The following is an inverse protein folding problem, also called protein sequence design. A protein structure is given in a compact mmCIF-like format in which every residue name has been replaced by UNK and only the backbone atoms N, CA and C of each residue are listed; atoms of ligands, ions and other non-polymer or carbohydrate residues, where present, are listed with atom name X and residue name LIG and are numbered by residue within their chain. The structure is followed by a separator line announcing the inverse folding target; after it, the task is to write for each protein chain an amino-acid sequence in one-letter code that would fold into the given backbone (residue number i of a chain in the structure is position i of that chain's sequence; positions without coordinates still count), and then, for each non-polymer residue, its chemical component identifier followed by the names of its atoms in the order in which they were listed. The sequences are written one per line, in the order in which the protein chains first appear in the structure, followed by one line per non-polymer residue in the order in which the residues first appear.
data_IF_210140006514
#
_entry.id   IF_210140006514
#
_cell.length_a   1.000
_cell.length_b   1.000
_cell.length_c   1.000
_cell.angle_alpha   90.00
_cell.angle_beta   90.00
_cell.angle_gamma   90.00
#
_symmetry.space_group_name_H-M   'P 1'
#
loop_
_entity.id
_entity.type
_entity.pdbx_description
1 polymer ?
#
# COMPACT_ATOMS: atom_id res chain seq x y z
N UNK A 1 15.62 15.03 26.10
CA UNK A 1 15.73 15.63 25.14
C UNK A 1 14.27 16.65 24.65
N UNK A 2 13.93 17.82 24.59
CA UNK A 2 13.01 18.54 24.34
C UNK A 2 13.01 19.08 23.17
N UNK A 3 13.09 18.15 21.28
CA UNK A 3 13.33 19.06 20.44
C UNK A 3 11.83 20.75 20.60
N UNK A 4 12.24 21.45 21.12
CA UNK A 4 10.92 22.79 21.55
C UNK A 4 11.57 23.57 20.19
N UNK A 5 11.36 23.06 18.38
CA UNK A 5 11.58 24.19 17.61
C UNK A 5 10.18 24.31 17.15
N UNK A 6 9.51 24.94 16.43
CA UNK A 6 8.79 25.40 15.97
C UNK A 6 8.39 24.40 14.94
N UNK A 7 7.58 23.60 14.33
CA UNK A 7 7.44 22.82 13.35
C UNK A 7 7.92 22.75 11.51
N UNK A 8 7.36 23.56 11.84
CA UNK A 8 8.37 24.06 9.97
C UNK A 8 10.19 24.10 9.91
N UNK A 9 10.12 24.18 10.92
CA UNK A 9 12.01 24.42 11.27
C UNK A 9 12.87 22.97 11.14
N UNK A 10 12.02 21.88 12.13
CA UNK A 10 12.13 20.47 12.59
C UNK A 10 12.45 19.87 11.10
N UNK A 11 11.31 20.25 10.33
CA UNK A 11 11.32 19.58 9.31
C UNK A 11 12.56 19.60 7.92
N UNK A 12 13.06 20.75 7.80
CA UNK A 12 14.05 21.07 6.95
C UNK A 12 15.58 20.77 7.09
N UNK A 13 15.55 20.74 8.81
CA UNK A 13 16.75 19.92 9.39
C UNK A 13 17.18 18.90 9.52
N UNK A 14 15.67 17.11 9.61
CA UNK A 14 15.46 16.03 9.03
C UNK A 14 15.65 15.68 8.19
N UNK A 15 14.93 16.51 7.19
CA UNK A 15 15.22 16.70 4.98
C UNK A 15 16.47 16.58 4.55
N UNK A 16 17.33 17.20 5.84
CA UNK A 16 18.67 17.70 4.64
C UNK A 16 19.82 16.68 4.86
N UNK A 17 19.20 15.19 5.85
CA UNK A 17 20.13 14.29 5.74
C UNK A 17 19.93 13.48 4.62
N UNK A 18 18.16 13.44 4.36
CA UNK A 18 17.74 12.71 3.78
C UNK A 18 18.27 13.18 1.76
N UNK A 19 18.35 13.86 1.93
CA UNK A 19 18.63 14.17 0.25
C UNK A 19 19.53 12.73 -0.78
N UNK A 20 20.28 12.38 0.08
CA UNK A 20 20.91 11.71 -0.64
C UNK A 20 19.99 9.94 -0.69
N UNK A 21 18.73 9.49 0.10
CA UNK A 21 18.13 8.79 0.42
C UNK A 21 17.36 9.29 -1.31
N UNK A 22 16.51 10.41 -1.14
CA UNK A 22 16.14 11.27 -2.92
C UNK A 22 16.84 10.90 -3.60
N UNK A 23 17.86 10.63 -3.61
CA UNK A 23 19.10 10.23 -4.65
C UNK A 23 18.82 8.90 -5.53
N UNK A 24 18.79 8.00 -4.48
CA UNK A 24 18.82 6.78 -4.41
C UNK A 24 17.61 6.14 -5.89
N UNK A 25 17.99 5.31 -6.85
CA UNK A 25 16.47 5.09 -7.61
C UNK A 25 15.65 4.26 -7.10
N UNK A 26 14.77 4.73 -6.26
CA UNK A 26 13.71 4.21 -5.85
C UNK A 26 12.80 3.47 -7.14
N UNK A 27 12.70 1.93 -7.51
CA UNK A 27 12.39 1.43 -5.98
C UNK A 27 12.69 0.32 -6.08
N UNK A 28 14.21 -0.21 -5.77
CA UNK A 28 14.77 -1.96 -5.56
C UNK A 28 15.50 -2.29 -4.83
N UNK A 29 15.82 -1.03 -3.41
CA UNK A 29 16.50 -1.56 -2.27
C UNK A 29 15.48 -1.85 -1.51
N UNK A 30 16.37 -3.35 -0.78
CA UNK A 30 16.02 -4.66 0.00
C UNK A 30 15.39 -3.19 1.03
N UNK A 31 14.16 -4.24 1.78
CA UNK A 31 13.60 -3.45 2.93
C UNK A 31 14.71 -3.94 4.12
N UNK A 32 16.15 -4.65 4.31
CA UNK A 32 16.95 -4.41 5.10
C UNK A 32 17.80 -3.23 5.29
N UNK A 33 18.33 -2.55 3.22
CA UNK A 33 19.51 -1.71 3.20
C UNK A 33 18.16 -0.56 4.33
N UNK A 34 17.10 -0.41 4.00
CA UNK A 34 16.27 0.76 4.98
C UNK A 34 16.32 0.25 6.95
N UNK A 35 16.43 -0.95 6.94
CA UNK A 35 16.60 -1.20 8.20
C UNK A 35 18.57 -0.76 8.89
N UNK A 36 19.03 -0.94 7.52
CA UNK A 36 20.54 -0.52 7.72
C UNK A 36 20.71 0.90 7.67
N UNK A 37 19.99 1.72 7.18
CA UNK A 37 20.11 2.86 6.91
C UNK A 37 19.97 3.96 8.05
N UNK A 38 18.65 3.10 8.36
CA UNK A 38 17.71 3.65 9.79
C UNK A 38 18.34 3.44 10.93
N UNK A 39 19.10 2.59 11.29
CA UNK A 39 20.25 2.01 12.24
C UNK A 39 21.50 2.82 12.14
N UNK A 40 21.48 3.44 11.12
CA UNK A 40 23.01 3.82 10.38
C UNK A 40 22.88 5.56 10.99
N UNK A 41 21.08 5.69 10.42
CA UNK A 41 20.80 7.35 11.31
C UNK A 41 21.23 7.41 12.44
N UNK A 42 20.33 6.64 13.40
CA UNK A 42 20.05 6.25 14.65
C UNK A 42 21.63 6.33 15.26
N UNK A 43 22.49 5.91 14.90
CA UNK A 43 24.03 6.08 15.57
C UNK A 43 24.84 7.32 14.82
N UNK A 44 24.46 8.00 13.69
CA UNK A 44 25.51 8.94 13.11
C UNK A 44 24.80 10.17 13.87
N UNK A 45 24.07 10.70 13.57
CA UNK A 45 23.01 11.57 13.61
C UNK A 45 22.40 11.80 15.47
N UNK A 46 22.12 11.16 16.08
CA UNK A 46 21.25 11.61 17.58
C UNK A 46 19.67 12.28 16.95
N UNK A 47 18.76 11.17 15.51
CA UNK A 47 17.25 12.21 15.44
C UNK A 47 16.78 12.26 16.19
N UNK A 48 16.02 13.35 16.45
CA UNK A 48 14.45 12.95 16.82
C UNK A 48 14.25 12.16 16.78
N UNK A 49 13.06 11.89 18.33
CA UNK A 49 12.26 10.05 18.05
C UNK A 49 11.43 10.81 16.97
N UNK A 50 10.70 11.72 16.55
CA UNK A 50 9.81 12.08 15.88
C UNK A 50 9.98 11.98 14.51
N UNK A 51 11.48 12.17 13.90
CA UNK A 51 11.93 12.08 12.57
C UNK A 51 12.32 10.53 11.94
N UNK A 52 12.55 9.45 13.10
CA UNK A 52 12.71 8.35 13.13
C UNK A 52 11.63 7.93 12.61
N UNK A 53 10.19 8.60 13.54
CA UNK A 53 8.88 8.01 13.20
C UNK A 53 8.20 8.31 12.03
N UNK A 54 8.45 9.76 11.46
CA UNK A 54 7.69 10.32 10.30
C UNK A 54 8.63 9.52 9.04
N UNK A 55 10.67 9.21 9.15
CA UNK A 55 10.43 8.43 7.95
C UNK A 55 10.37 6.69 7.64
N UNK A 56 9.79 6.35 9.20
CA UNK A 56 9.37 4.87 8.80
C UNK A 56 8.17 5.09 8.46
N UNK A 57 6.97 5.71 9.00
CA UNK A 57 5.69 6.32 8.18
C UNK A 57 5.62 6.54 6.59
N UNK A 58 6.46 7.54 6.36
CA UNK A 58 6.73 8.04 4.82
C UNK A 58 7.24 6.81 4.29
N UNK A 59 8.15 5.62 4.62
CA UNK A 59 9.06 4.71 3.45
C UNK A 59 8.04 3.87 3.78
N UNK A 60 7.38 3.36 4.68
CA UNK A 60 6.02 2.14 4.87
C UNK A 60 4.79 2.64 3.62
N UNK A 61 4.45 4.05 3.94
CA UNK A 61 3.21 4.19 2.83
C UNK A 61 3.75 4.06 1.44
N UNK A 62 5.10 4.43 1.46
CA UNK A 62 5.57 4.47 -0.36
C UNK A 62 5.22 3.03 -0.98
N UNK A 63 4.04 3.10 -1.75
CA UNK A 63 3.84 2.22 -2.97
C UNK A 63 4.15 2.66 -4.08
N UNK A 64 4.71 1.75 -5.02
CA UNK A 64 4.65 1.79 -6.48
C UNK A 64 3.86 1.46 -7.42
N UNK A 65 2.93 2.37 -8.03
CA UNK A 65 1.73 2.23 -8.74
C UNK A 65 2.33 2.73 -10.25
N UNK A 66 2.56 2.37 -11.03
CA UNK A 66 3.15 2.76 -12.36
C UNK A 66 2.33 1.73 -13.61
N UNK A 67 1.27 2.07 -14.10
CA UNK A 67 0.75 1.44 -15.36
C UNK A 67 1.41 0.85 -16.42
N UNK A 68 2.08 0.18 -16.61
CA UNK A 68 3.17 -0.69 -18.19
C UNK A 68 2.12 -1.07 -19.36
N UNK A 69 2.52 -1.03 -20.52
CA UNK A 69 2.02 -1.30 -21.77
C UNK A 69 2.11 -2.97 -21.10
N UNK A 70 1.20 -3.81 -22.07
CA UNK A 70 0.68 -4.92 -22.31
C UNK A 70 2.13 -5.81 -22.83
N UNK A 71 2.72 -5.03 -23.92
CA UNK A 71 3.33 -5.51 -24.36
C UNK A 71 5.28 -5.41 -24.13
N UNK A 72 5.06 -5.49 -22.81
CA UNK A 72 6.22 -5.28 -22.13
C UNK A 72 6.65 -6.64 -21.74
N UNK A 73 8.22 -7.04 -21.65
CA UNK A 73 9.22 -8.24 -21.56
C UNK A 73 8.49 -8.85 -20.49
N UNK A 74 8.36 -10.18 -19.94
CA UNK A 74 7.94 -10.83 -18.71
C UNK A 74 9.93 -10.88 -18.38
N UNK A 75 9.96 -10.84 -17.16
CA UNK A 75 11.33 -11.30 -16.44
C UNK A 75 11.45 -12.38 -16.31
N UNK A 76 10.73 -13.65 -16.78
CA UNK A 76 11.07 -14.76 -16.73
C UNK A 76 9.99 -15.35 -17.84
N UNK A 77 10.24 -15.95 -18.95
CA UNK A 77 9.11 -17.04 -19.80
C UNK A 77 8.37 -17.75 -18.84
N UNK A 78 7.44 -17.34 -19.00
CA UNK A 78 6.21 -18.55 -18.09
C UNK A 78 6.02 -19.94 -19.15
N UNK A 79 5.77 -20.35 -20.07
CA UNK A 79 6.25 -21.31 -21.39
C UNK A 79 7.28 -20.40 -22.33
N UNK A 80 7.68 -21.50 -23.07
CA UNK A 80 8.75 -21.35 -24.19
C UNK A 80 7.91 -20.39 -25.46
N UNK A 81 6.98 -20.03 -25.30
CA UNK A 81 6.22 -18.97 -26.49
C UNK A 81 5.53 -17.94 -25.17
N UNK A 82 5.61 -18.04 -24.17
CA UNK A 82 4.66 -16.45 -23.44
C UNK A 82 6.39 -16.17 -22.70
N UNK A 83 6.26 -14.50 -23.31
CA UNK A 83 7.22 -13.96 -23.18
C UNK A 83 7.07 -12.19 -22.54
N UNK A 84 5.37 -11.91 -23.22
CA UNK A 84 5.01 -10.70 -23.10
C UNK A 84 3.63 -10.84 -21.96
N UNK A 85 3.18 -9.80 -21.19
CA UNK A 85 2.35 -9.69 -20.52
C UNK A 85 0.96 -10.14 -21.28
N UNK A 86 0.91 -9.25 -22.65
CA UNK A 86 -0.28 -9.50 -23.69
C UNK A 86 -0.20 -11.39 -23.78
N UNK A 87 1.02 -11.80 -24.24
CA UNK A 87 0.77 -13.52 -24.44
C UNK A 87 0.06 -13.83 -22.99
N UNK A 88 1.26 -13.86 -21.55
CA UNK A 88 0.34 -14.19 -20.69
C UNK A 88 -0.89 -14.21 -20.08
N UNK A 89 -1.42 -13.07 -20.38
CA UNK A 89 -2.59 -12.49 -20.51
C UNK A 89 -3.84 -13.49 -21.23
N UNK A 90 -3.58 -13.46 -22.30
CA UNK A 90 -4.22 -14.40 -23.95
C UNK A 90 -3.95 -15.55 -23.28
N UNK A 91 -2.87 -16.26 -23.11
CA UNK A 91 -2.90 -17.79 -22.19
C UNK A 91 -4.03 -18.34 -20.91
N UNK A 92 -3.68 -17.19 -20.17
CA UNK A 92 -4.68 -17.22 -18.47
C UNK A 92 -6.33 -16.74 -19.18
N UNK A 93 -6.86 -16.42 -19.68
CA UNK A 93 -8.12 -15.73 -20.10
C UNK A 93 -8.56 -17.32 -20.81
N UNK A 94 -10.08 -17.48 -20.83
CA UNK A 94 -10.87 -18.15 -21.33
C UNK A 94 -11.06 -18.07 -22.70
N UNK A 95 -11.10 -19.26 -23.68
CA UNK A 95 -11.15 -18.95 -25.15
C UNK A 95 -12.41 -17.95 -25.71
N UNK A 96 -13.44 -18.07 -24.94
CA UNK A 96 -14.93 -17.26 -25.06
C UNK A 96 -14.72 -15.67 -25.07
N UNK A 97 -13.47 -15.16 -25.01
CA UNK A 97 -13.24 -13.88 -24.33
C UNK A 97 -12.99 -12.99 -25.69
N UNK A 98 -14.07 -12.12 -26.38
CA UNK A 98 -14.52 -11.48 -27.83
C UNK A 98 -13.70 -10.02 -27.68
N UNK A 99 -13.44 -9.39 -26.05
CA UNK A 99 -13.32 -7.93 -26.26
C UNK A 99 -12.11 -7.52 -26.53
N UNK A 100 -11.69 -6.23 -26.96
CA UNK A 100 -10.27 -5.61 -26.69
C UNK A 100 -9.83 -6.19 -25.83
N UNK A 101 -7.99 -5.85 -25.69
CA UNK A 101 -7.23 -6.07 -24.68
C UNK A 101 -7.53 -4.63 -24.26
N UNK A 102 -7.03 -4.47 -22.89
CA UNK A 102 -6.40 -2.77 -22.52
C UNK A 102 -5.14 -2.68 -23.43
N UNK A 103 -4.43 -1.52 -23.77
CA UNK A 103 -3.14 -1.74 -24.43
C UNK A 103 -2.42 -1.38 -23.16
N UNK A 104 -2.67 -1.16 -21.80
CA UNK A 104 -2.04 -0.99 -20.66
C UNK A 104 -2.35 -1.49 -19.08
N UNK A 105 -1.91 -2.48 -18.15
CA UNK A 105 -1.94 -3.37 -17.27
C UNK A 105 -1.79 -2.59 -15.85
N UNK A 106 -2.51 -2.25 -15.42
CA UNK A 106 -2.16 -2.01 -14.33
C UNK A 106 -1.63 -2.83 -13.05
N UNK A 107 -0.21 -3.07 -12.52
CA UNK A 107 0.08 -4.32 -12.25
C UNK A 107 0.00 -3.86 -10.48
N UNK A 108 0.07 -5.07 -9.83
CA UNK A 108 -0.92 -4.90 -8.07
C UNK A 108 0.82 -4.06 -7.53
N UNK A 109 0.58 -2.97 -6.90
CA UNK A 109 1.09 -1.98 -5.94
C UNK A 109 2.37 -2.54 -5.28
N UNK A 110 3.41 -2.16 -5.47
CA UNK A 110 4.31 -2.60 -4.80
C UNK A 110 4.69 -1.88 -3.19
N UNK A 111 3.85 -2.11 -2.06
CA UNK A 111 4.33 -1.44 -1.39
C UNK A 111 5.59 -1.73 -0.57
N UNK A 112 6.20 -1.27 -0.24
CA UNK A 112 7.69 -1.32 0.92
C UNK A 112 7.48 -2.67 1.46
N UNK A 113 6.19 -2.47 2.51
CA UNK A 113 5.86 -3.24 3.68
C UNK A 113 4.83 -3.86 3.57
N UNK A 114 4.73 -4.81 1.97
CA UNK A 114 3.65 -5.92 1.55
C UNK A 114 4.28 -7.18 2.72
N UNK A 115 3.55 -6.90 3.76
CA UNK A 115 3.65 -8.41 5.03
C UNK A 115 2.71 -9.61 4.07
N UNK A 116 2.02 -9.64 3.02
CA UNK A 116 1.48 -10.22 3.10
C UNK A 116 1.38 -11.31 2.13
N UNK A 117 2.53 -11.51 0.99
CA UNK A 117 3.19 -11.83 0.14
C UNK A 117 4.70 -12.60 0.42
N UNK A 118 5.18 -12.53 1.87
CA UNK A 118 6.62 -13.31 1.81
C UNK A 118 7.00 -12.69 3.02
N UNK A 119 8.12 -13.80 3.49
CA UNK A 119 8.60 -13.54 4.80
C UNK A 119 9.21 -11.69 4.90
N UNK A 120 9.53 -11.12 5.63
CA UNK A 120 10.00 -9.54 5.66
C UNK A 120 11.46 -9.51 5.69
N UNK A 121 12.43 -10.90 5.61
CA UNK A 121 13.82 -11.24 4.22
C UNK A 121 13.68 -12.17 3.32
N UNK A 122 12.53 -12.30 2.80
CA UNK A 122 12.76 -13.03 1.61
C UNK A 122 12.83 -12.30 0.51
N UNK A 123 13.99 -12.70 -0.73
CA UNK A 123 13.85 -11.67 -2.36
C UNK A 123 12.94 -11.80 -2.72
N UNK A 124 12.55 -10.54 -3.34
CA UNK A 124 11.05 -10.06 -4.05
C UNK A 124 11.40 -10.67 -5.22
N UNK A 125 10.27 -11.85 -5.27
CA UNK A 125 10.04 -12.75 -6.32
C UNK A 125 9.54 -12.29 -7.45
N UNK A 126 10.12 -11.58 -8.50
CA UNK A 126 9.68 -10.75 -9.67
C UNK A 126 8.69 -11.79 -10.21
N UNK A 127 8.85 -12.82 -10.50
CA UNK A 127 7.88 -13.69 -11.47
C UNK A 127 6.39 -14.29 -10.86
N UNK A 128 6.60 -14.40 -9.19
CA UNK A 128 5.33 -14.39 -8.93
C UNK A 128 4.74 -12.76 -8.95
N UNK A 129 5.31 -12.17 -8.95
CA UNK A 129 4.27 -10.82 -8.49
C UNK A 129 3.90 -10.64 -9.90
N UNK A 130 4.51 -11.04 -11.15
CA UNK A 130 4.18 -10.98 -12.65
C UNK A 130 2.97 -11.89 -13.01
N UNK A 131 3.22 -12.74 -12.54
CA UNK A 131 1.55 -13.81 -12.52
C UNK A 131 0.82 -13.17 -11.78
N UNK A 132 0.62 -13.03 -10.44
CA UNK A 132 -0.50 -12.14 -9.56
C UNK A 132 -0.89 -11.00 -10.67
N UNK A 133 -0.75 -10.16 -10.71
CA UNK A 133 -0.69 -9.10 -11.70
C UNK A 133 -1.22 -9.71 -12.94
N UNK A 134 -0.81 -10.38 -13.53
CA UNK A 134 -1.57 -10.70 -14.67
C UNK A 134 -3.20 -11.29 -14.16
N UNK A 135 -2.93 -12.52 -13.33
CA UNK A 135 -4.57 -13.04 -12.34
C UNK A 135 -5.00 -11.93 -12.24
N UNK A 136 -4.96 -10.87 -11.48
CA UNK A 136 -5.84 -10.14 -11.13
C UNK A 136 -6.19 -9.02 -12.28
N UNK A 137 -5.79 -8.99 -13.31
CA UNK A 137 -6.28 -8.16 -14.56
C UNK A 137 -6.85 -9.20 -15.19
N UNK A 138 -6.86 -10.23 -15.01
CA UNK A 138 -7.58 -11.25 -15.52
C UNK A 138 -9.13 -11.66 -15.09
N UNK A 139 -8.90 -11.66 -13.58
CA UNK A 139 -10.10 -11.77 -12.69
C UNK A 139 -11.14 -10.59 -13.26
N UNK A 140 -10.64 -9.03 -12.98
CA UNK A 140 -11.47 -8.10 -13.62
C UNK A 140 -11.81 -8.05 -14.66
N UNK A 141 -11.27 -8.49 -15.59
CA UNK A 141 -11.81 -8.54 -17.12
C UNK A 141 -12.90 -9.40 -17.21
N UNK A 142 -12.74 -10.58 -16.85
CA UNK A 142 -14.42 -11.68 -16.53
C UNK A 142 -15.38 -11.09 -15.27
N UNK A 143 -14.97 -10.05 -14.19
CA UNK A 143 -15.54 -9.26 -13.87
C UNK A 143 -16.89 -8.25 -14.63
N UNK A 144 -16.19 -7.63 -15.38
CA UNK A 144 -16.47 -6.63 -16.22
C UNK A 144 -17.38 -7.71 -17.23
N UNK A 145 -16.90 -8.49 -17.78
CA UNK A 145 -17.62 -9.41 -19.02
C UNK A 145 -19.27 -9.62 -18.78
N UNK A 146 -19.25 -10.18 -16.99
CA UNK A 146 -20.28 -10.80 -16.19
C UNK A 146 -21.12 -9.53 -16.17
N UNK A 147 -20.54 -8.53 -15.86
CA UNK A 147 -21.44 -7.53 -15.61
C UNK A 147 -21.91 -6.56 -16.92
N UNK A 148 -21.56 -6.63 -18.02
CA UNK A 148 -22.32 -6.25 -19.37
C UNK A 148 -23.19 -7.33 -19.67
N UNK A 149 -22.85 -8.70 -19.75
CA UNK A 149 -23.58 -9.45 -20.19
C UNK A 149 -24.99 -9.62 -18.83
N UNK A 150 -24.70 -9.16 -17.67
CA UNK A 150 -25.75 -8.87 -16.68
C UNK A 150 -26.69 -7.30 -17.22
N UNK A 151 -26.32 -6.96 -17.96
CA UNK A 151 -27.02 -5.34 -17.71
C UNK A 151 -27.98 -5.85 -19.19
N UNK A 152 -26.66 -6.53 -20.19
CA UNK A 152 -27.63 -6.81 -21.44
C UNK A 152 -29.22 -7.71 -21.11
N UNK A 153 -29.11 -8.44 -20.53
CA UNK A 153 -30.04 -9.68 -20.22
C UNK A 153 -31.46 -8.24 -19.24
N UNK A 154 -31.40 -7.42 -18.74
CA UNK A 154 -32.06 -6.67 -18.24
C UNK A 154 -32.96 -5.43 -19.02
N UNK A 155 -31.84 -5.57 -20.30
CA UNK A 155 -32.50 -4.36 -21.01
C UNK A 155 -33.58 -5.54 -22.09
N UNK A 156 -33.66 -6.65 -22.54
CA UNK A 156 -34.38 -7.24 -22.90
C UNK A 156 -35.56 -7.38 -22.07
N UNK A 157 -35.61 -7.94 -20.46
CA UNK A 157 -36.61 -7.80 -20.23
C UNK A 157 -37.46 -6.76 -19.56
N UNK A 158 -36.94 -5.59 -19.77
CA UNK A 158 -37.78 -4.44 -19.94
C UNK A 158 -38.71 -4.22 -21.21
N UNK A 159 -37.96 -4.34 -22.67
CA UNK A 159 -39.00 -4.13 -23.47
C UNK A 159 -39.92 -5.48 -23.67
N UNK A 160 -39.69 -6.28 -22.99
CA UNK A 160 -40.74 -7.55 -23.03
C UNK A 160 -42.23 -7.16 -22.58
N UNK A 161 -41.65 -6.45 -20.87
CA UNK A 161 -42.82 -5.70 -19.91
C UNK A 161 -43.71 -5.14 -20.99
N UNK A 162 -43.40 -4.19 -21.82
CA UNK A 162 -44.05 -2.85 -22.47
C UNK A 162 -44.90 -3.42 -23.41
N UNK A 163 -44.54 -4.53 -23.66
CA UNK A 163 -45.68 -5.11 -24.79
C UNK A 163 -47.26 -6.11 -24.62
N UNK A 164 -47.78 -5.91 -22.89
CA UNK A 164 -48.63 -6.29 -22.56
C UNK A 164 -49.71 -5.14 -21.62
N UNK A 165 -49.34 -4.10 -21.65
CA UNK A 165 -50.25 -3.31 -21.49
C UNK A 165 -51.33 -2.53 -22.60
N UNK A 166 -52.54 -2.30 -22.40
CA UNK A 166 -53.17 -2.05 -23.38
C UNK A 166 -52.86 0.04 -22.89
N UNK A 167 -52.83 0.39 -23.71
CA UNK A 167 -53.17 1.71 -24.69
C UNK A 167 -54.13 2.75 -22.93
N UNK A 168 -53.28 3.66 -22.56
CA UNK A 168 -53.59 4.80 -21.96
C UNK A 168 -53.31 6.04 -22.39
N UNK A 169 -53.36 6.47 -23.18
CA UNK A 169 -53.30 8.01 -23.97
C UNK A 169 -52.99 8.76 -23.05
N UNK A 170 -51.49 9.36 -22.73
CA UNK A 170 -51.06 10.60 -21.64
C UNK A 170 -50.19 11.40 -22.37
N UNK A 171 -50.53 12.49 -23.14
CA UNK A 171 -49.31 13.33 -23.84
C UNK A 171 -48.42 13.64 -23.31
N UNK A 172 -47.03 13.44 -22.45
CA UNK A 172 -46.39 14.39 -21.92
C UNK A 172 -45.32 15.03 -23.02
N UNK A 173 -44.67 16.13 -22.57
CA UNK A 173 -44.06 17.08 -22.90
C UNK A 173 -42.52 16.58 -23.18
N UNK A 174 -41.72 17.12 -24.34
CA UNK A 174 -40.78 17.17 -24.91
C UNK A 174 -39.50 18.89 -23.35
N UNK A 175 -39.42 18.28 -22.66
CA UNK A 175 -38.18 18.70 -22.10
C UNK A 175 -37.19 18.61 -21.49
N UNK A 176 -35.81 18.67 -22.67
CA UNK A 176 -34.63 18.46 -22.61
C UNK A 176 -33.85 19.03 -20.56
N UNK A 177 -33.61 18.42 -20.09
CA UNK A 177 -32.95 18.32 -18.74
C UNK A 177 -31.35 19.12 -19.18
N UNK A 178 -31.14 20.69 -18.83
CA UNK A 178 -29.69 20.80 -19.08
C UNK A 178 -28.72 20.07 -18.17
N UNK A 179 -27.59 19.63 -18.57
CA UNK A 179 -26.47 19.24 -18.56
C UNK A 179 -26.48 19.47 -17.05
N UNK A 180 -26.22 19.35 -15.82
CA UNK A 180 -25.62 19.49 -14.58
C UNK A 180 -24.16 18.73 -14.65
N UNK A 181 -23.19 20.01 -14.15
CA UNK A 181 -22.03 19.05 -13.83
C UNK A 181 -21.82 17.89 -12.67
N UNK A 182 -20.43 17.29 -13.01
CA UNK A 182 -20.81 15.65 -12.21
C UNK A 182 -20.11 16.46 -10.86
N UNK A 183 -21.22 16.27 -9.64
CA UNK A 183 -20.45 16.52 -8.28
C UNK A 183 -19.71 14.76 -7.70
N UNK A 184 -18.76 15.10 -6.85
CA UNK A 184 -18.43 13.66 -6.43
C UNK A 184 -19.51 13.08 -5.00
N UNK A 185 -20.06 11.90 -6.12
CA UNK A 185 -20.97 11.52 -5.13
C UNK A 185 -19.76 10.07 -5.03
N UNK A 186 -19.17 10.19 -3.16
CA UNK A 186 -18.25 9.39 -2.42
C UNK A 186 -19.43 8.12 -2.52
N UNK A 187 -19.48 6.93 -3.39
CA UNK A 187 -20.03 5.42 -3.03
C UNK A 187 -19.30 5.28 -1.63
N UNK A 188 -19.51 5.42 -0.69
CA UNK A 188 -19.29 5.20 0.98
C UNK A 188 -19.88 3.25 0.91
N UNK A 189 -19.08 2.48 0.59
CA UNK A 189 -19.13 1.12 1.19
C UNK A 189 -19.29 1.17 2.56
N UNK A 190 -20.58 0.18 2.86
CA UNK A 190 -20.49 0.12 4.28
C UNK A 190 -19.74 -1.61 4.38
N UNK A 191 -18.39 -0.88 4.85
CA UNK A 191 -17.87 -1.60 5.66
C UNK A 191 -18.30 -2.32 6.78
N UNK A 192 -19.41 -3.11 6.98
CA UNK A 192 -19.08 -3.79 8.69
C UNK A 192 -17.76 -4.18 9.19
N UNK A 193 -17.63 -2.98 10.31
CA UNK A 193 -16.66 -2.78 11.17
C UNK A 193 -16.45 -4.76 12.19
N UNK A 194 -15.98 -5.21 11.53
CA UNK A 194 -15.68 -6.00 12.92
C UNK A 194 -14.49 -5.36 13.84
N UNK A 195 -15.21 -4.29 14.50
CA UNK A 195 -14.33 -3.42 15.30
C UNK A 195 -13.70 -4.25 16.26
N UNK A 196 -11.98 -5.09 16.16
CA UNK A 196 -11.62 -5.68 17.19
C UNK A 196 -10.86 -4.65 17.93
N UNK A 197 -11.49 -4.02 18.93
CA UNK A 197 -11.06 -3.39 19.71
C UNK A 197 -9.56 -2.79 20.40
N UNK A 198 -9.14 -2.13 18.98
CA UNK A 198 -7.64 -1.12 19.10
C UNK A 198 -7.33 -0.77 20.69
N UNK A 199 -8.39 -0.37 21.49
CA UNK A 199 -8.28 0.18 22.78
C UNK A 199 -7.74 -0.79 23.44
N UNK A 200 -8.27 -2.60 23.91
CA UNK A 200 -7.46 -3.25 24.07
C UNK A 200 -5.71 -3.36 23.93
N UNK A 201 -5.52 -3.41 22.80
CA UNK A 201 -3.63 -3.26 22.40
C UNK A 201 -2.97 -2.18 23.53
N UNK A 202 -3.54 -1.19 23.34
CA UNK A 202 -2.89 -0.23 23.78
C UNK A 202 -3.36 -0.22 25.19
N UNK A 203 -4.30 -1.02 26.16
CA UNK A 203 -4.39 -1.07 27.48
C UNK A 203 -3.38 -2.11 27.91
N UNK A 204 -2.84 -2.80 26.63
CA UNK A 204 -2.18 -4.26 27.04
C UNK A 204 -0.32 -3.47 27.88
N UNK A 205 -0.17 -2.54 27.55
CA UNK A 205 1.04 -1.54 27.66
C UNK A 205 0.68 -1.05 29.01
N UNK A 206 -0.07 -0.69 29.77
CA UNK A 206 -0.38 0.22 30.69
C UNK A 206 -0.24 -0.45 32.12
N UNK A 207 0.38 -1.59 32.71
CA UNK A 207 0.41 -2.26 34.03
C UNK A 207 1.53 -3.23 34.04
N UNK A 208 2.17 -3.00 34.09
CA UNK A 208 2.51 -2.71 36.08
C UNK A 208 3.80 -1.94 36.51
N UNK A 209 3.88 -0.41 36.22
CA UNK A 209 4.08 -0.17 37.16
C UNK A 209 4.24 0.16 38.66
N UNK A 210 4.65 -0.76 39.74
CA UNK A 210 4.62 -0.92 40.82
C UNK A 210 5.50 0.44 41.71
N UNK A 211 5.01 1.14 42.31
CA UNK A 211 5.61 2.34 43.06
C UNK A 211 6.14 1.83 44.01
N UNK A 212 7.81 1.46 43.78
CA UNK A 212 8.85 0.77 44.38
C UNK A 212 10.03 1.85 44.42
N UNK A 213 10.59 2.60 45.43
CA UNK A 213 11.70 3.16 45.61
C UNK A 213 12.35 4.58 44.74
N UNK A 214 12.40 5.44 45.42
CA UNK A 214 13.12 6.91 44.67
C UNK A 214 14.36 6.85 44.07
N UNK A 215 14.70 5.98 43.48
CA UNK A 215 16.26 6.13 42.78
C UNK A 215 15.70 6.32 40.98
N UNK A 216 16.72 6.95 40.96
CA UNK A 216 16.62 7.60 39.53
C UNK A 216 16.61 6.53 38.29
N UNK A 217 15.27 6.37 37.83
CA UNK A 217 15.36 4.63 36.76
C UNK A 217 16.24 4.98 35.57
N UNK A 218 17.53 6.07 35.04
CA UNK A 218 18.40 5.92 34.51
C UNK A 218 19.64 5.84 35.11
N UNK A 219 20.16 4.72 35.51
CA UNK A 219 21.52 5.24 36.34
C UNK A 219 22.46 5.30 35.10
N UNK A 220 23.18 6.58 35.21
CA UNK A 220 24.07 6.69 33.90
C UNK A 220 25.33 6.18 33.39
N UNK A 221 25.45 5.10 34.36
CA UNK A 221 26.50 4.09 33.70
C UNK A 221 25.92 3.10 34.14
N UNK A 222 26.18 1.89 33.12
CA UNK A 222 26.32 0.61 33.28
C UNK A 222 27.42 -0.11 33.02
N UNK A 223 28.08 -1.04 34.19
CA UNK A 223 29.40 -1.75 34.24
C UNK A 223 29.20 -3.13 33.62
N UNK A 224 29.02 -3.71 32.62
CA UNK A 224 29.15 -4.49 31.66
C UNK A 224 30.07 -5.64 32.42
N UNK A 225 31.15 -5.79 32.76
CA UNK A 225 32.47 -6.56 33.29
C UNK A 225 31.57 -8.01 34.18
N UNK A 226 30.60 -7.54 34.90
CA UNK A 226 30.13 -9.05 35.90
C UNK A 226 29.46 -9.79 34.66
N UNK A 227 28.89 -9.54 33.54
CA UNK A 227 28.85 -10.58 32.01
C UNK A 227 30.05 -10.79 31.89
N UNK A 228 31.11 -10.61 31.70
CA UNK A 228 32.58 -10.98 30.95
C UNK A 228 32.49 -9.66 29.98
N UNK A 229 31.90 -8.98 29.56
CA UNK A 229 32.36 -7.75 28.66
C UNK A 229 33.25 -6.98 28.99
N UNK A 230 34.06 -6.61 28.68
CA UNK A 230 34.94 -5.90 29.42
C UNK A 230 34.78 -4.20 29.12
N UNK A 231 33.78 -4.01 28.82
CA UNK A 231 32.90 -2.64 28.10
C UNK A 231 32.07 -1.95 29.86
N UNK A 232 32.05 -0.70 29.47
CA UNK A 232 31.62 0.08 30.26
C UNK A 232 30.37 1.20 29.89
N UNK A 233 29.47 0.77 29.72
CA UNK A 233 28.47 1.99 28.88
C UNK A 233 28.22 3.32 29.63
N UNK A 234 28.53 4.32 29.59
CA UNK A 234 28.47 5.80 30.28
C UNK A 234 27.19 6.45 29.37
N UNK A 235 26.34 6.96 29.82
CA UNK A 235 25.28 7.74 29.78
C UNK A 235 25.32 8.85 29.72
N UNK A 236 26.15 9.38 30.89
CA UNK A 236 26.54 10.60 31.44
C UNK A 236 27.14 12.14 30.88
N UNK A 237 27.01 12.16 29.86
CA UNK A 237 27.65 12.97 28.41
C UNK A 237 26.87 14.31 28.45
N UNK A 238 26.79 15.63 29.66
CA UNK A 238 26.73 16.49 30.08
C UNK A 238 27.60 17.58 29.06
N UNK A 239 26.94 18.52 28.30
CA UNK A 239 27.59 19.20 27.19
C UNK A 239 28.37 20.37 28.19
#
# INVERSE_FOLDING_TARGET
MSCNFPLPFVFFRCTRWFLPLLLLPLPTASPYFLMLFLFSLTMHAKPCFYCIVLLTTLFVSSCYWQPFPLDSSLSAPWAGNITTFAEALNGSLSSNYSHPFPNVIQAVDRCWCDFSVGGFFEPFNVTHWEYVSVQRLKDDLERKKKSEEALEKKEIINDTETLLTPTAVGSFNLTMPRTAAPSPSSSVIPLKSAGRDLRSIFRLFHYTFKAEDKRPLFRREYDLRPYGLGILVDFGWTR
#
